data_IF_485694234676
#
_entry.id   IF_485694234676
#
_cell.length_a   1.000
_cell.length_b   1.000
_cell.length_c   1.000
_cell.angle_alpha   90.00
_cell.angle_beta   90.00
_cell.angle_gamma   90.00
#
_symmetry.space_group_name_H-M   'P 1'
#
loop_
_entity.id
_entity.type
_entity.pdbx_description
1 polymer ?
#
# COMPACT_ATOMS: atom_id res chain seq x y z
N UNK A 1 -9.94 27.98 19.99
CA UNK A 1 -10.98 28.52 19.62
C UNK A 1 -12.60 27.49 19.93
N UNK A 2 -13.22 28.11 20.99
CA UNK A 2 -14.70 27.02 21.74
C UNK A 2 -15.54 26.64 20.40
N UNK A 3 -15.72 27.19 19.43
CA UNK A 3 -16.67 27.38 17.99
C UNK A 3 -16.61 25.65 17.69
N UNK A 4 -17.74 25.22 17.90
CA UNK A 4 -18.07 23.90 17.20
C UNK A 4 -18.79 24.17 15.62
N UNK A 5 -17.66 23.43 14.71
CA UNK A 5 -18.02 23.19 13.53
C UNK A 5 -18.06 21.71 12.55
N UNK A 6 -19.13 21.67 11.87
CA UNK A 6 -18.69 20.44 11.28
C UNK A 6 -18.03 20.65 9.50
N UNK A 7 -16.54 19.93 9.66
CA UNK A 7 -15.86 20.06 8.42
C UNK A 7 -16.42 18.67 7.24
N UNK A 8 -15.99 19.30 5.98
CA UNK A 8 -15.99 18.01 4.90
C UNK A 8 -14.85 17.80 4.31
N UNK A 9 -14.41 16.40 4.14
CA UNK A 9 -13.21 16.26 2.97
C UNK A 9 -13.80 15.64 1.72
N UNK A 10 -13.51 15.98 0.70
CA UNK A 10 -14.14 16.57 -0.73
C UNK A 10 -12.89 15.64 -1.22
N UNK A 11 -12.90 15.10 -2.52
CA UNK A 11 -11.99 14.67 -3.38
C UNK A 11 -12.23 15.74 -4.20
N UNK A 12 -11.40 15.88 -4.81
CA UNK A 12 -11.15 16.86 -6.10
C UNK A 12 -11.70 16.34 -7.75
N UNK A 13 -10.85 14.63 -7.62
CA UNK A 13 -10.31 13.72 -8.90
C UNK A 13 -11.21 12.68 -8.57
N UNK A 14 -11.55 11.92 -9.69
CA UNK A 14 -12.07 9.99 -9.40
C UNK A 14 -10.40 9.58 -8.52
N UNK A 15 -11.13 8.98 -7.69
CA UNK A 15 -10.35 8.11 -6.93
C UNK A 15 -11.04 6.39 -6.02
N UNK A 16 -10.16 5.89 -5.48
CA UNK A 16 -10.21 4.68 -5.17
C UNK A 16 -10.22 5.36 -3.29
N UNK A 17 -11.26 5.25 -2.39
CA UNK A 17 -10.98 5.83 -1.40
C UNK A 17 -10.08 4.72 -0.70
N UNK A 18 -9.16 5.67 0.14
CA UNK A 18 -8.10 4.46 1.10
C UNK A 18 -7.61 4.92 2.25
N UNK A 19 -7.49 4.38 3.54
CA UNK A 19 -7.14 4.62 4.81
C UNK A 19 -7.76 5.64 5.90
N UNK A 20 -9.72 5.34 5.66
CA UNK A 20 -10.63 5.91 6.26
C UNK A 20 -10.10 6.12 7.56
N UNK A 21 -10.40 4.51 8.05
CA UNK A 21 -9.96 4.54 9.52
C UNK A 21 -9.15 5.20 10.69
N UNK A 22 -7.98 5.60 9.38
CA UNK A 22 -6.82 5.96 10.04
C UNK A 22 -7.13 7.47 10.04
N UNK A 23 -7.56 8.07 9.22
CA UNK A 23 -8.29 9.24 9.27
C UNK A 23 -9.37 9.31 10.26
N UNK A 24 -9.82 9.04 10.71
CA UNK A 24 -11.00 8.80 12.07
C UNK A 24 -10.04 8.46 12.92
N UNK A 25 -8.92 7.71 13.75
CA UNK A 25 -8.18 7.81 14.39
C UNK A 25 -7.32 9.12 14.34
N UNK A 26 -6.71 9.90 13.83
CA UNK A 26 -6.01 11.19 13.61
C UNK A 26 -7.30 12.11 14.70
N UNK A 27 -8.57 12.24 13.83
CA UNK A 27 -9.45 13.02 14.80
C UNK A 27 -9.60 12.80 15.79
N UNK A 28 -10.05 11.66 16.20
CA UNK A 28 -10.74 11.04 17.75
C UNK A 28 -9.72 11.50 18.46
N UNK A 29 -7.76 11.61 18.34
CA UNK A 29 -7.24 11.80 19.05
C UNK A 29 -7.71 13.12 19.67
N UNK A 30 -8.21 13.70 18.96
CA UNK A 30 -8.56 15.50 19.12
C UNK A 30 -9.96 16.07 19.13
N UNK A 31 -10.34 14.69 19.97
CA UNK A 31 -12.15 14.45 20.49
C UNK A 31 -12.75 14.84 19.19
N UNK A 32 -12.58 14.58 18.08
CA UNK A 32 -13.47 15.04 17.16
C UNK A 32 -14.03 13.65 17.09
N UNK A 33 -15.58 13.90 16.23
CA UNK A 33 -16.15 12.66 15.27
C UNK A 33 -15.91 12.66 14.05
N UNK A 34 -15.99 11.97 13.68
CA UNK A 34 -15.75 11.34 12.17
C UNK A 34 -17.10 10.33 11.81
N UNK A 35 -17.44 10.76 10.81
CA UNK A 35 -18.50 9.56 10.06
C UNK A 35 -18.08 9.60 8.71
N UNK A 36 -17.90 8.56 8.39
CA UNK A 36 -17.42 7.79 7.15
C UNK A 36 -18.58 7.82 6.24
N UNK A 37 -18.31 8.63 4.78
CA UNK A 37 -19.36 8.48 3.83
C UNK A 37 -18.98 7.61 2.66
N UNK A 38 -17.87 7.39 2.76
CA UNK A 38 -17.66 6.46 1.36
C UNK A 38 -15.94 5.41 2.04
N UNK A 39 -16.41 4.82 1.82
CA UNK A 39 -15.41 3.47 2.84
C UNK A 39 -14.10 3.01 1.66
N UNK A 40 -13.03 2.25 2.36
CA UNK A 40 -12.13 2.24 1.57
C UNK A 40 -12.25 1.13 0.58
N UNK A 41 -11.83 1.50 -0.59
CA UNK A 41 -11.81 0.59 -1.67
C UNK A 41 -12.92 1.09 -2.86
N UNK A 42 -13.90 2.13 -2.32
CA UNK A 42 -14.85 2.51 -3.23
C UNK A 42 -14.40 3.52 -4.41
N UNK A 43 -14.29 3.67 -5.32
CA UNK A 43 -14.57 4.16 -6.48
C UNK A 43 -15.33 5.71 -5.93
N UNK A 44 -14.76 6.72 -6.12
CA UNK A 44 -15.65 7.93 -5.89
C UNK A 44 -15.47 9.06 -6.52
N UNK A 45 -16.32 9.52 -7.23
CA UNK A 45 -16.15 10.95 -8.31
C UNK A 45 -15.97 12.06 -7.77
N UNK A 46 -15.24 13.33 -8.52
CA UNK A 46 -14.84 14.48 -8.24
C UNK A 46 -16.07 14.77 -7.49
N UNK A 47 -15.41 15.39 -6.77
CA UNK A 47 -16.37 16.58 -5.80
C UNK A 47 -17.32 16.06 -4.40
N UNK A 48 -17.15 14.76 -4.37
CA UNK A 48 -18.07 13.48 -3.17
C UNK A 48 -17.30 14.19 -2.18
N UNK A 49 -18.27 13.72 -0.84
CA UNK A 49 -17.88 13.91 0.23
C UNK A 49 -17.36 12.33 1.21
N UNK A 50 -16.08 12.23 0.89
CA UNK A 50 -15.51 11.33 1.61
C UNK A 50 -15.67 10.86 3.36
N UNK A 51 -15.64 11.91 3.98
CA UNK A 51 -15.77 11.89 5.36
C UNK A 51 -16.60 13.60 5.81
N UNK A 52 -16.66 13.04 7.04
CA UNK A 52 -17.50 14.41 7.81
C UNK A 52 -17.48 14.44 9.18
N UNK A 53 -16.71 15.55 9.25
CA UNK A 53 -15.69 15.76 10.82
C UNK A 53 -16.48 16.57 11.57
N UNK A 54 -17.23 16.28 12.80
CA UNK A 54 -17.50 17.47 14.04
C UNK A 54 -16.63 17.36 14.84
N UNK A 55 -16.25 18.67 15.25
CA UNK A 55 -15.55 19.19 16.24
C UNK A 55 -15.34 20.50 16.59
N UNK A 56 -14.22 21.09 17.77
CA UNK A 56 -13.79 22.22 18.07
C UNK A 56 -13.09 22.85 16.76
N UNK A 57 -13.50 23.91 16.19
CA UNK A 57 -12.35 24.45 15.09
C UNK A 57 -10.99 24.40 15.26
N UNK A 58 -10.36 24.64 15.96
CA UNK A 58 -8.61 24.37 16.16
C UNK A 58 -8.55 23.11 16.17
N UNK A 59 -9.46 22.23 17.00
CA UNK A 59 -8.94 20.63 16.43
C UNK A 59 -9.27 19.71 15.42
N UNK A 60 -10.35 20.19 14.95
CA UNK A 60 -9.79 19.66 13.22
C UNK A 60 -9.12 20.79 12.87
N UNK A 61 -8.38 21.71 12.40
CA UNK A 61 -7.24 22.63 11.95
C UNK A 61 -6.11 22.07 12.44
N UNK A 62 -6.07 21.60 13.57
CA UNK A 62 -4.47 20.68 14.33
C UNK A 62 -4.43 19.62 13.56
N UNK A 63 -5.57 18.57 13.17
CA UNK A 63 -5.41 17.31 12.52
C UNK A 63 -5.29 17.51 11.35
N UNK A 64 -5.79 18.43 10.53
CA UNK A 64 -6.02 18.27 8.98
C UNK A 64 -4.82 17.83 8.08
N UNK A 65 -3.49 19.52 7.84
CA UNK A 65 -3.07 18.55 7.40
C UNK A 65 -2.13 17.25 7.41
N UNK A 66 -1.96 16.82 8.73
CA UNK A 66 -1.16 15.19 8.42
C UNK A 66 -2.85 14.15 8.15
N UNK A 67 -4.37 14.18 8.39
CA UNK A 67 -5.08 13.57 7.98
C UNK A 67 -4.78 13.74 6.12
N UNK A 68 -4.68 14.77 6.02
CA UNK A 68 -4.92 14.98 4.26
C UNK A 68 -3.80 14.77 3.66
N UNK A 69 -2.60 14.90 4.17
CA UNK A 69 -1.25 14.39 3.58
C UNK A 69 -1.09 12.49 3.07
N UNK A 70 -1.79 11.86 4.92
CA UNK A 70 -2.00 10.55 4.64
C UNK A 70 -3.02 9.89 3.70
N UNK A 71 -4.07 10.23 3.89
CA UNK A 71 -5.51 10.26 2.86
C UNK A 71 -5.21 10.46 1.37
N UNK A 72 -4.33 11.55 0.96
CA UNK A 72 -4.59 11.87 -0.16
C UNK A 72 -2.91 10.86 -1.09
N UNK A 73 -2.46 10.35 -0.38
CA UNK A 73 -1.21 9.30 -0.40
C UNK A 73 -1.97 7.85 -0.87
N UNK A 74 -2.71 7.40 0.33
CA UNK A 74 -3.12 6.30 -0.03
C UNK A 74 -4.27 6.11 -0.78
N UNK A 75 -5.26 7.17 -1.06
CA UNK A 75 -6.10 6.99 -2.15
C UNK A 75 -5.39 7.13 -3.65
N UNK A 76 -3.99 7.87 -3.64
CA UNK A 76 -3.39 7.86 -5.02
C UNK A 76 -2.77 6.84 -5.15
N UNK A 77 -2.02 5.88 -3.99
CA UNK A 77 -1.77 4.55 -4.23
C UNK A 77 -2.31 3.70 -4.97
N UNK A 78 -3.55 3.42 -3.87
CA UNK A 78 -4.83 2.50 -4.26
C UNK A 78 -5.54 2.86 -5.68
N UNK A 79 -5.58 4.28 -6.00
CA UNK A 79 -6.29 4.43 -7.30
C UNK A 79 -4.96 3.74 -8.39
N UNK A 80 -3.79 4.27 -8.33
CA UNK A 80 -3.07 3.94 -9.52
C UNK A 80 -2.80 2.14 -9.59
N UNK A 81 -3.16 1.43 -8.36
CA UNK A 81 -3.00 -0.22 -7.85
C UNK A 81 -4.19 -1.03 -9.23
N UNK A 82 -5.37 0.14 -8.82
CA UNK A 82 -6.57 -0.44 -9.33
C UNK A 82 -6.69 -0.29 -10.62
N UNK A 83 -5.75 0.85 -11.47
CA UNK A 83 -6.20 1.41 -12.68
C UNK A 83 -4.90 -0.13 -13.48
N UNK A 84 -3.50 -0.07 -12.50
CA UNK A 84 -2.98 -0.89 -13.41
C UNK A 84 -3.24 -2.89 -13.11
N UNK A 85 -3.95 -2.86 -12.05
CA UNK A 85 -5.22 -4.24 -11.85
C UNK A 85 -5.67 -4.36 -13.05
N UNK A 86 -6.80 -3.41 -13.54
CA UNK A 86 -7.30 -3.02 -14.25
C UNK A 86 -6.51 -3.16 -15.86
N UNK A 87 -5.50 -2.84 -16.28
CA UNK A 87 -4.63 -3.04 -17.01
C UNK A 87 -4.37 -4.57 -17.69
N UNK A 88 -3.63 -5.29 -16.48
CA UNK A 88 -3.48 -6.42 -16.44
C UNK A 88 -4.88 -7.61 -16.24
N UNK A 89 -5.61 -7.03 -16.14
CA UNK A 89 -7.34 -8.27 -16.76
C UNK A 89 -7.38 -7.81 -17.71
N UNK A 90 -7.45 -6.39 -18.66
CA UNK A 90 -7.36 -6.74 -20.13
C UNK A 90 -6.56 -7.35 -21.53
N UNK A 91 -5.77 -7.69 -20.43
CA UNK A 91 -4.99 -8.78 -21.35
C UNK A 91 -4.92 -10.16 -20.96
N UNK A 92 -6.17 -10.33 -20.53
CA UNK A 92 -6.86 -11.98 -20.13
C UNK A 92 -5.50 -12.18 -18.89
N UNK A 93 -4.45 -12.22 -18.47
CA UNK A 93 -3.32 -12.49 -17.75
C UNK A 93 -4.17 -12.57 -16.14
N UNK A 94 -3.72 -13.94 -15.66
CA UNK A 94 -3.82 -14.09 -14.30
C UNK A 94 -2.89 -13.72 -12.91
N UNK A 95 -1.86 -12.78 -13.47
CA UNK A 95 -1.15 -12.34 -12.81
C UNK A 95 -1.39 -11.09 -11.56
N UNK A 96 -0.78 -11.23 -10.91
CA UNK A 96 -1.02 -10.53 -9.40
C UNK A 96 0.00 -9.34 -9.43
N UNK A 97 -0.74 -8.73 -9.07
CA UNK A 97 0.49 -7.55 -8.79
C UNK A 97 0.66 -7.03 -7.03
N UNK A 98 2.29 -6.98 -6.89
CA UNK A 98 2.61 -6.81 -5.71
C UNK A 98 3.10 -6.00 -5.22
N UNK A 99 3.13 -5.28 -4.13
CA UNK A 99 3.98 -4.27 -3.71
C UNK A 99 5.28 -4.51 -3.03
N UNK A 100 6.53 -3.78 -3.17
CA UNK A 100 7.79 -3.85 -3.55
C UNK A 100 8.18 -3.17 -1.71
N UNK A 101 9.08 -3.47 -1.00
CA UNK A 101 9.35 -2.58 -0.24
C UNK A 101 9.86 -1.21 -0.02
N UNK A 102 10.37 -0.85 -1.00
CA UNK A 102 10.36 0.76 -2.08
C UNK A 102 9.24 1.77 -1.13
N UNK A 103 9.01 2.16 -0.31
CA UNK A 103 8.03 2.38 0.29
C UNK A 103 8.38 3.96 0.79
N UNK A 104 7.69 5.24 1.14
CA UNK A 104 8.58 5.95 1.72
C UNK A 104 8.89 5.51 3.06
N UNK A 105 9.80 6.49 3.83
CA UNK A 105 10.05 6.44 5.26
C UNK A 105 9.21 6.48 6.24
N UNK A 106 9.01 5.34 7.15
CA UNK A 106 7.69 5.54 7.87
C UNK A 106 6.34 4.84 7.71
N UNK A 107 6.18 5.38 6.33
CA UNK A 107 5.02 4.64 5.93
C UNK A 107 4.96 3.15 5.18
N UNK A 108 6.12 2.72 5.08
CA UNK A 108 5.47 1.05 4.43
C UNK A 108 4.22 0.49 5.04
N UNK A 109 3.90 0.62 5.88
CA UNK A 109 2.74 -0.09 6.69
C UNK A 109 1.36 0.40 5.98
N UNK A 110 1.17 2.29 6.04
CA UNK A 110 -0.07 2.84 5.31
C UNK A 110 0.02 2.13 3.49
N UNK A 111 1.21 2.52 2.82
CA UNK A 111 1.38 2.50 1.38
C UNK A 111 1.18 0.84 0.81
N UNK A 112 1.33 -0.18 2.04
CA UNK A 112 1.22 -1.51 1.73
C UNK A 112 -0.12 -2.14 1.51
N UNK A 113 -0.96 -0.92 2.54
CA UNK A 113 -2.28 -1.22 2.80
C UNK A 113 -3.29 -0.64 1.53
N UNK A 114 -2.70 0.86 1.24
CA UNK A 114 -3.61 0.74 0.20
C UNK A 114 -3.23 0.25 -0.78
N UNK A 115 -2.02 -0.32 -1.53
CA UNK A 115 -2.20 -1.15 -2.66
C UNK A 115 -2.90 -2.46 -2.76
N UNK A 116 -2.86 -2.89 -1.11
CA UNK A 116 -3.88 -4.07 -0.90
C UNK A 116 -5.37 -3.53 -0.93
N UNK A 117 -5.87 -2.59 -0.69
CA UNK A 117 -7.30 -1.37 -1.20
C UNK A 117 -7.16 -1.38 -2.69
N UNK A 118 -6.62 -0.98 -3.17
CA UNK A 118 -6.56 -0.77 -4.41
C UNK A 118 -6.68 -2.27 -5.45
N UNK A 119 -6.36 -3.25 -4.83
CA UNK A 119 -6.66 -4.66 -5.24
C UNK A 119 -5.11 -5.53 -5.74
N UNK A 120 -4.29 -5.13 -4.91
CA UNK A 120 -2.78 -5.66 -5.16
C UNK A 120 -2.32 -6.22 -3.74
N UNK A 121 -1.58 -6.93 -3.96
CA UNK A 121 -1.03 -8.11 -2.47
C UNK A 121 -0.19 -6.91 -1.89
N UNK A 122 0.16 -7.28 -0.35
CA UNK A 122 0.96 -6.41 0.43
C UNK A 122 2.33 -7.13 -0.51
N UNK A 123 2.62 -8.48 -0.04
CA UNK A 123 4.56 -9.06 -0.34
C UNK A 123 5.01 -9.04 1.19
N UNK A 124 6.23 -9.49 1.31
CA UNK A 124 6.96 -9.24 2.70
C UNK A 124 6.73 -7.81 3.12
N UNK A 125 6.40 -7.88 4.09
CA UNK A 125 6.37 -6.44 5.26
C UNK A 125 8.18 -6.35 5.48
N UNK A 126 8.62 -7.38 6.43
CA UNK A 126 9.90 -7.50 7.02
C UNK A 126 10.55 -8.51 6.03
N UNK A 127 12.30 -8.17 6.25
CA UNK A 127 12.98 -9.20 5.63
C UNK A 127 12.53 -10.75 5.81
N UNK A 128 12.59 -11.23 7.68
CA UNK A 128 12.30 -11.87 8.06
C UNK A 128 11.19 -13.03 7.49
N UNK A 129 10.39 -12.27 6.80
CA UNK A 129 8.50 -13.07 6.49
C UNK A 129 8.94 -13.73 5.08
N UNK A 130 10.00 -13.91 4.52
CA UNK A 130 10.51 -14.43 2.89
C UNK A 130 11.74 -13.79 2.23
N UNK A 131 12.24 -15.18 2.51
CA UNK A 131 13.85 -15.22 1.76
C UNK A 131 13.60 -14.65 0.60
N UNK A 132 14.89 -13.54 0.22
CA UNK A 132 14.29 -12.88 -1.27
C UNK A 132 16.08 -12.65 -1.93
N UNK A 133 16.58 -13.55 -2.72
CA UNK A 133 18.20 -13.97 -3.44
C UNK A 133 17.51 -12.59 -4.56
N UNK A 134 18.46 -11.52 -4.19
CA UNK A 134 18.94 -10.44 -5.57
C UNK A 134 20.57 -10.92 -6.15
N UNK A 135 20.45 -9.76 -7.22
CA UNK A 135 21.57 -9.54 -7.33
C UNK A 135 23.26 -9.28 -6.49
N UNK A 136 22.81 -8.94 -5.74
CA UNK A 136 24.02 -8.27 -4.43
C UNK A 136 24.32 -9.24 -3.52
N UNK A 137 23.24 -11.20 -3.93
CA UNK A 137 23.86 -11.62 -3.05
C UNK A 137 24.53 -13.13 -4.14
N UNK A 138 24.20 -12.52 -5.72
CA UNK A 138 24.85 -13.27 -6.89
C UNK A 138 26.14 -12.71 -6.87
N UNK A 139 26.25 -11.47 -6.78
CA UNK A 139 27.67 -11.18 -6.58
C UNK A 139 28.93 -11.42 -5.42
N UNK A 140 28.59 -11.71 -4.18
CA UNK A 140 28.81 -12.45 -3.20
C UNK A 140 29.27 -13.65 -3.58
N UNK A 141 28.35 -14.50 -3.92
CA UNK A 141 28.46 -15.89 -3.93
C UNK A 141 28.33 -16.33 -5.12
N UNK A 142 28.23 -15.71 -6.61
CA UNK A 142 28.14 -16.13 -7.63
C UNK A 142 27.57 -17.33 -8.59
N UNK A 143 26.51 -18.25 -7.33
CA UNK A 143 25.81 -19.35 -7.78
C UNK A 143 24.36 -19.14 -7.52
N UNK A 144 23.44 -19.22 -7.90
CA UNK A 144 22.28 -19.19 -7.78
C UNK A 144 21.57 -20.57 -7.27
N UNK A 145 22.45 -21.70 -7.56
CA UNK A 145 22.71 -23.18 -7.05
C UNK A 145 22.78 -23.04 -5.06
N UNK A 146 23.69 -22.60 -5.20
CA UNK A 146 24.61 -22.25 -3.70
C UNK A 146 23.78 -21.17 -3.12
N UNK A 147 23.37 -20.27 -3.48
CA UNK A 147 22.27 -19.22 -2.83
C UNK A 147 20.93 -20.31 -2.18
N UNK A 148 20.23 -20.75 -3.14
CA UNK A 148 18.99 -21.79 -2.76
C UNK A 148 19.26 -22.80 -2.10
N UNK A 149 20.26 -23.40 -2.14
CA UNK A 149 20.89 -24.78 -1.53
C UNK A 149 20.76 -23.90 0.61
N UNK A 150 21.32 -22.88 0.20
CA UNK A 150 21.56 -22.06 1.50
C UNK A 150 19.94 -22.39 2.24
N UNK A 151 19.96 -21.19 1.50
CA UNK A 151 17.83 -20.36 1.45
C UNK A 151 17.00 -21.74 1.58
N UNK A 152 17.21 -22.56 1.42
CA UNK A 152 16.23 -24.40 1.67
C UNK A 152 16.50 -25.06 2.76
N UNK A 153 17.81 -24.30 3.73
CA UNK A 153 17.87 -24.90 5.04
C UNK A 153 17.41 -23.85 6.19
N UNK A 154 16.33 -22.93 5.66
CA UNK A 154 15.64 -22.09 6.34
C UNK A 154 14.17 -22.39 6.48
N UNK A 155 13.30 -22.50 7.25
CA UNK A 155 11.99 -22.28 6.78
C UNK A 155 11.40 -20.56 6.37
N UNK A 156 10.68 -21.03 5.48
CA UNK A 156 10.01 -20.34 4.62
C UNK A 156 9.70 -19.94 3.22
N UNK A 157 9.42 -19.06 2.55
CA UNK A 157 9.00 -19.03 1.15
C UNK A 157 10.26 -18.15 0.41
N UNK A 158 10.98 -18.52 -0.92
CA UNK A 158 12.17 -18.79 -1.39
C UNK A 158 11.34 -17.56 -2.59
N UNK A 159 12.07 -16.29 -3.04
CA UNK A 159 12.04 -15.93 -4.23
C UNK A 159 13.23 -15.38 -4.88
N UNK A 160 13.43 -15.40 -5.85
CA UNK A 160 14.52 -15.29 -6.52
C UNK A 160 14.77 -14.28 -7.42
N UNK A 161 15.18 -12.81 -7.71
CA UNK A 161 15.01 -12.45 -8.81
C UNK A 161 15.90 -12.55 -10.17
N UNK A 162 15.98 -12.33 -11.26
CA UNK A 162 17.03 -12.70 -11.34
C UNK A 162 16.33 -12.08 -13.26
N UNK A 163 17.81 -11.75 -13.81
CA UNK A 163 17.59 -10.68 -14.57
C UNK A 163 17.85 -11.71 -16.76
N UNK A 164 17.95 -12.66 -16.22
CA UNK A 164 18.28 -13.71 -17.85
C UNK A 164 16.89 -14.67 -17.56
N UNK A 165 16.77 -15.28 -18.90
CA UNK A 165 15.89 -16.07 -19.33
C UNK A 165 16.99 -18.03 -18.63
N UNK A 166 17.95 -17.77 -18.87
CA UNK A 166 18.83 -18.96 -18.21
C UNK A 166 18.68 -18.84 -17.05
N UNK A 167 18.62 -18.18 -16.50
CA UNK A 167 18.48 -18.33 -14.78
C UNK A 167 17.52 -18.30 -13.92
N UNK A 168 15.92 -17.75 -15.03
CA UNK A 168 14.52 -17.94 -14.66
C UNK A 168 14.47 -19.68 -14.86
N UNK A 169 15.01 -20.33 -15.86
CA UNK A 169 15.03 -21.50 -16.41
C UNK A 169 15.50 -22.48 -15.11
N UNK A 170 16.75 -22.40 -14.52
CA UNK A 170 17.39 -22.94 -13.79
C UNK A 170 17.12 -22.77 -12.34
N UNK A 171 16.54 -21.88 -11.82
CA UNK A 171 15.70 -21.45 -10.77
C UNK A 171 14.25 -22.19 -10.68
N UNK A 172 13.63 -22.26 -11.80
CA UNK A 172 12.28 -23.02 -11.91
C UNK A 172 12.71 -24.78 -11.58
N UNK A 173 13.92 -25.35 -12.16
CA UNK A 173 14.25 -26.63 -12.06
C UNK A 173 14.63 -26.87 -10.56
N UNK A 174 15.06 -25.75 -9.94
CA UNK A 174 15.47 -25.75 -8.38
C UNK A 174 14.30 -26.25 -7.59
N UNK A 175 13.38 -25.71 -7.84
CA UNK A 175 11.85 -25.67 -7.15
C UNK A 175 11.26 -24.55 -6.47
#
# INVERSE_FOLDING_TARGET
QKKKITARIITREDTIVAGTKFIKEIFSLKKCSVKIQKKDGNLVKANQTILIINGYAGNILTCERTALNLLSRMCGIATQTNNLKKQIKKTGSKSKLFATRKTAPGLRFFDKEAVKIGGGEKHRMTLNEMIMIKDNHLEVENSIENLFSKAKKTRGKIEIEVETQKDAILCARLG
#
